data_IF_503106404598
#
_entry.id   IF_503106404598
#
_cell.length_a   1.000
_cell.length_b   1.000
_cell.length_c   1.000
_cell.angle_alpha   90.00
_cell.angle_beta   90.00
_cell.angle_gamma   90.00
#
_symmetry.space_group_name_H-M   'P 1'
#
loop_
_entity.id
_entity.type
_entity.pdbx_description
1 polymer ?
#
# COMPACT_ATOMS: atom_id res chain seq x y z
N UNK A 1 6.62 -8.89 13.29
CA UNK A 1 5.11 -9.77 13.32
C UNK A 1 5.20 -10.90 12.54
N UNK A 2 5.79 -11.31 11.33
CA UNK A 2 5.02 -12.75 10.70
C UNK A 2 5.45 -13.66 11.93
N UNK A 3 6.99 -13.68 12.79
CA UNK A 3 7.11 -14.81 13.65
C UNK A 3 6.19 -14.64 15.04
N UNK A 4 5.76 -13.23 15.33
CA UNK A 4 4.79 -13.04 16.75
C UNK A 4 3.69 -13.70 15.96
N UNK A 5 3.10 -13.63 14.58
CA UNK A 5 1.69 -14.12 14.00
C UNK A 5 1.91 -15.69 14.04
N UNK A 6 2.94 -16.58 13.56
CA UNK A 6 3.11 -17.95 14.00
C UNK A 6 3.35 -18.61 14.64
N UNK A 7 4.11 -17.82 16.03
CA UNK A 7 4.18 -18.27 17.56
C UNK A 7 2.64 -18.26 17.63
N UNK A 8 1.80 -17.28 17.89
CA UNK A 8 0.77 -16.93 18.04
C UNK A 8 -0.36 -17.78 17.47
N UNK A 9 -0.04 -18.52 16.05
CA UNK A 9 -0.88 -18.94 15.71
C UNK A 9 -0.87 -21.41 15.65
N UNK A 10 0.59 -21.00 16.45
CA UNK A 10 1.08 -22.53 16.91
C UNK A 10 0.61 -22.52 18.49
N UNK A 11 0.29 -21.58 19.14
CA UNK A 11 0.04 -21.94 20.65
C UNK A 11 -1.21 -21.95 21.13
N UNK A 12 -1.72 -20.01 20.59
CA UNK A 12 -2.72 -19.43 21.11
C UNK A 12 -4.14 -19.71 20.19
N UNK A 13 -4.25 -19.66 19.56
CA UNK A 13 -4.82 -20.51 18.02
C UNK A 13 -5.46 -21.99 18.45
N UNK A 14 -4.62 -22.99 18.72
CA UNK A 14 -5.27 -24.16 19.28
C UNK A 14 -5.70 -24.25 20.72
N UNK A 15 -5.13 -23.62 21.47
CA UNK A 15 -5.64 -23.43 22.99
C UNK A 15 -6.81 -22.66 22.67
N UNK A 16 -7.07 -22.06 22.33
CA UNK A 16 -8.86 -20.98 22.09
C UNK A 16 -9.35 -21.68 22.02
N UNK A 17 -9.25 -22.75 20.21
CA UNK A 17 -9.84 -23.41 19.58
C UNK A 17 -10.72 -24.85 20.75
N UNK A 18 -9.73 -25.58 21.34
CA UNK A 18 -10.07 -25.88 22.51
C UNK A 18 -10.86 -25.88 23.44
N UNK A 19 -10.57 -24.45 23.95
CA UNK A 19 -11.26 -24.27 25.18
C UNK A 19 -12.52 -22.90 24.87
N UNK A 20 -12.89 -22.44 23.94
CA UNK A 20 -13.79 -21.45 23.48
C UNK A 20 -14.83 -22.61 23.00
N UNK A 21 -14.52 -23.61 21.93
CA UNK A 21 -15.08 -24.17 20.95
C UNK A 21 -15.92 -25.34 21.86
N UNK A 22 -17.12 -25.27 22.09
CA UNK A 22 -17.70 -26.29 22.60
C UNK A 22 -18.46 -26.99 21.29
N UNK A 23 -18.67 -28.38 21.34
CA UNK A 23 -18.89 -29.22 20.57
C UNK A 23 -20.09 -29.98 21.31
N UNK A 24 -21.16 -29.05 20.10
CA UNK A 24 -22.54 -29.71 21.43
C UNK A 24 -22.60 -30.81 19.95
N UNK A 25 -22.67 -32.57 21.14
CA UNK A 25 -23.13 -33.56 20.84
C UNK A 25 -24.36 -33.65 19.60
N UNK A 26 -25.22 -32.57 19.73
CA UNK A 26 -26.35 -32.44 19.10
C UNK A 26 -26.32 -32.05 17.92
N UNK A 27 -25.03 -32.11 17.12
CA UNK A 27 -25.51 -31.68 15.60
C UNK A 27 -24.86 -32.60 15.24
N UNK A 28 -24.39 -33.59 15.15
CA UNK A 28 -23.79 -34.52 14.78
C UNK A 28 -24.47 -35.33 13.55
N UNK A 29 -25.69 -35.42 13.65
CA UNK A 29 -26.74 -36.16 12.82
C UNK A 29 -27.51 -35.08 11.76
N UNK A 30 -27.69 -34.02 12.39
CA UNK A 30 -28.34 -33.02 11.39
C UNK A 30 -27.63 -32.54 10.35
N UNK A 31 -25.93 -32.25 10.59
CA UNK A 31 -25.39 -31.49 9.33
C UNK A 31 -24.12 -32.75 8.71
N UNK A 32 -24.51 -33.43 7.93
CA UNK A 32 -23.68 -34.05 7.25
C UNK A 32 -24.55 -32.45 5.78
N UNK A 33 -23.90 -31.39 5.74
CA UNK A 33 -24.17 -30.86 4.31
C UNK A 33 -23.37 -31.43 3.13
N UNK A 34 -24.05 -31.82 2.68
CA UNK A 34 -24.47 -33.37 1.32
C UNK A 34 -23.56 -32.75 0.75
N UNK A 35 -21.94 -32.78 0.85
CA UNK A 35 -20.94 -32.32 -0.23
C UNK A 35 -21.28 -32.05 -1.92
N UNK A 36 -22.30 -30.81 -1.71
CA UNK A 36 -22.69 -30.51 -3.49
C UNK A 36 -21.12 -29.32 -3.27
N UNK A 37 -20.41 -29.69 -4.11
CA UNK A 37 -18.80 -28.71 -4.44
C UNK A 37 -19.73 -27.46 -4.67
N UNK A 38 -19.56 -26.11 -4.23
CA UNK A 38 -20.41 -25.35 -4.38
C UNK A 38 -19.99 -24.82 -5.89
N UNK A 39 -20.13 -24.17 -6.35
CA UNK A 39 -20.63 -23.58 -7.66
C UNK A 39 -19.20 -22.90 -7.87
N UNK A 40 -18.70 -22.27 -7.27
CA UNK A 40 -16.71 -21.88 -6.74
C UNK A 40 -16.46 -22.51 -6.99
N UNK A 41 -16.34 -23.64 -6.12
CA UNK A 41 -15.46 -24.83 -6.19
C UNK A 41 -15.73 -26.02 -7.02
N UNK A 42 -16.72 -25.79 -8.36
CA UNK A 42 -16.99 -26.71 -9.46
C UNK A 42 -16.27 -25.96 -10.90
N UNK A 43 -16.45 -24.39 -10.60
CA UNK A 43 -15.46 -23.59 -11.61
C UNK A 43 -14.03 -23.63 -10.95
N UNK A 44 -13.63 -23.65 -10.76
CA UNK A 44 -12.23 -23.78 -9.98
C UNK A 44 -11.73 -25.04 -10.93
N UNK A 45 -12.14 -26.51 -10.18
CA UNK A 45 -11.98 -27.80 -10.93
C UNK A 45 -11.82 -27.57 -12.19
N UNK A 46 -12.81 -27.21 -13.02
CA UNK A 46 -12.99 -26.84 -14.09
C UNK A 46 -11.98 -26.17 -15.07
N UNK A 47 -11.42 -24.90 -14.13
CA UNK A 47 -9.97 -24.46 -15.05
C UNK A 47 -9.06 -24.90 -14.90
N UNK A 48 -8.72 -25.60 -13.52
CA UNK A 48 -7.95 -26.32 -13.51
C UNK A 48 -7.11 -27.10 -14.18
N UNK A 49 -8.49 -28.31 -14.44
CA UNK A 49 -8.29 -29.18 -15.41
C UNK A 49 -8.16 -28.61 -16.94
N UNK A 50 -8.57 -27.50 -17.12
CA UNK A 50 -8.27 -27.03 -18.44
C UNK A 50 -7.22 -26.42 -18.59
N UNK A 51 -6.30 -25.45 -17.83
CA UNK A 51 -5.01 -25.06 -17.87
C UNK A 51 -3.82 -26.59 -17.39
N UNK A 52 -3.97 -27.59 -16.30
CA UNK A 52 -2.93 -28.75 -16.62
C UNK A 52 -3.50 -29.76 -17.85
N UNK A 53 -4.30 -29.48 -18.55
CA UNK A 53 -4.14 -30.09 -20.10
C UNK A 53 -3.53 -29.29 -21.38
N UNK A 54 -3.85 -27.85 -21.08
CA UNK A 54 -2.86 -26.77 -22.12
C UNK A 54 -1.69 -26.18 -21.83
N UNK A 55 -0.36 -27.24 -20.52
CA UNK A 55 0.25 -26.57 -20.17
C UNK A 55 1.45 -25.31 -20.55
N UNK A 56 1.41 -26.16 -22.24
CA UNK A 56 2.20 -25.24 -22.94
C UNK A 56 1.55 -23.49 -23.15
N UNK A 57 0.01 -23.39 -23.42
CA UNK A 57 -0.73 -21.86 -23.53
C UNK A 57 -0.55 -21.76 -22.11
N UNK A 58 -0.77 -21.89 -20.62
CA UNK A 58 -0.28 -21.56 -19.51
C UNK A 58 0.80 -20.94 -19.30
N UNK A 59 2.28 -21.59 -19.86
CA UNK A 59 3.33 -21.30 -19.54
C UNK A 59 3.76 -19.90 -20.44
N UNK A 60 2.99 -20.30 -22.10
CA UNK A 60 2.98 -18.64 -22.69
C UNK A 60 2.45 -17.57 -21.59
N UNK A 61 1.34 -18.16 -21.17
CA UNK A 61 0.85 -16.53 -20.52
C UNK A 61 1.71 -15.97 -19.30
N UNK A 62 2.39 -17.05 -18.52
CA UNK A 62 3.48 -17.04 -17.68
C UNK A 62 4.22 -15.81 -18.10
N UNK A 63 5.10 -16.52 -19.10
CA UNK A 63 6.07 -15.53 -20.20
C UNK A 63 5.31 -13.97 -20.47
N UNK A 64 4.48 -14.08 -20.73
CA UNK A 64 4.12 -12.67 -21.17
C UNK A 64 3.70 -11.95 -20.02
N UNK A 65 2.79 -12.66 -18.41
CA UNK A 65 3.10 -11.19 -17.91
C UNK A 65 3.75 -11.35 -16.56
N UNK A 66 4.93 -12.20 -17.09
CA UNK A 66 6.37 -11.74 -16.48
C UNK A 66 7.23 -10.77 -17.48
N UNK A 67 6.86 -10.56 -18.91
CA UNK A 67 7.48 -9.81 -19.76
C UNK A 67 7.08 -8.36 -19.45
N UNK A 68 5.28 -8.54 -19.42
CA UNK A 68 4.57 -7.29 -19.27
C UNK A 68 4.73 -6.77 -17.54
N UNK A 69 5.49 -7.60 -16.94
CA UNK A 69 5.70 -6.46 -15.55
C UNK A 69 7.15 -5.87 -15.89
N UNK A 70 7.72 -7.08 -16.34
CA UNK A 70 9.48 -6.40 -16.44
C UNK A 70 9.40 -4.57 -17.32
N UNK A 71 8.42 -4.86 -17.98
CA UNK A 71 8.24 -3.53 -19.05
C UNK A 71 7.61 -2.67 -18.01
N UNK A 72 6.82 -3.19 -17.70
CA UNK A 72 6.12 -2.15 -16.24
C UNK A 72 7.23 -1.38 -15.60
N UNK A 73 7.99 -2.09 -15.00
CA UNK A 73 9.26 -1.48 -13.84
C UNK A 73 9.89 -0.35 -14.96
N UNK A 74 10.23 -0.83 -16.04
CA UNK A 74 11.39 -0.09 -16.65
C UNK A 74 10.27 1.31 -16.90
N UNK A 75 9.20 1.34 -17.76
CA UNK A 75 8.63 2.41 -18.34
C UNK A 75 8.23 2.80 -16.85
N UNK A 76 7.68 2.33 -15.65
CA UNK A 76 7.55 3.29 -14.38
C UNK A 76 8.31 4.70 -14.16
N UNK A 77 7.94 5.68 -13.81
CA UNK A 77 9.21 6.79 -13.48
C UNK A 77 9.17 6.37 -11.93
N UNK A 78 10.81 6.67 -11.78
CA UNK A 78 11.20 6.53 -10.24
C UNK A 78 10.98 7.31 -9.47
N UNK A 79 10.53 7.75 -8.48
CA UNK A 79 10.03 8.83 -7.86
C UNK A 79 11.25 8.12 -6.06
N UNK A 80 11.83 8.63 -5.84
CA UNK A 80 12.07 8.33 -4.25
C UNK A 80 11.08 8.50 -2.68
N UNK A 81 10.47 9.75 -2.98
CA UNK A 81 9.52 9.77 -1.70
C UNK A 81 8.55 10.38 -2.41
N UNK A 82 7.10 10.30 -2.74
CA UNK A 82 6.25 11.35 -2.81
C UNK A 82 6.63 12.25 -2.06
N UNK A 83 6.47 13.72 -3.05
CA UNK A 83 5.99 14.98 -2.73
C UNK A 83 5.06 15.14 -1.39
N UNK A 84 4.94 15.44 -0.27
CA UNK A 84 3.99 15.34 0.78
C UNK A 84 3.71 16.54 1.35
N UNK A 85 2.15 17.21 0.93
CA UNK A 85 2.18 17.95 1.75
C UNK A 85 2.53 18.76 3.17
N UNK A 86 3.45 19.04 3.80
CA UNK A 86 3.67 18.75 5.14
C UNK A 86 2.65 20.74 5.47
N UNK A 87 2.42 21.27 5.24
CA UNK A 87 1.69 22.78 5.22
C UNK A 87 3.07 23.64 5.74
N UNK A 88 4.23 23.63 4.93
CA UNK A 88 5.05 24.07 5.20
C UNK A 88 5.67 25.03 3.81
N UNK A 89 6.00 26.11 3.46
CA UNK A 89 6.39 26.23 2.20
C UNK A 89 7.83 27.13 2.55
N UNK A 90 9.26 26.58 1.67
CA UNK A 90 10.26 27.46 2.06
C UNK A 90 11.10 27.94 0.94
N UNK A 91 11.07 29.59 1.13
CA UNK A 91 11.42 30.73 0.09
C UNK A 91 12.97 31.30 0.29
N UNK A 92 13.95 30.99 -0.52
CA UNK A 92 15.20 31.08 -0.67
C UNK A 92 15.13 32.87 -1.34
N UNK A 93 15.36 33.87 -1.08
CA UNK A 93 15.94 35.60 -1.79
C UNK A 93 17.12 35.25 -1.70
N UNK A 94 17.27 35.62 -3.38
CA UNK A 94 18.74 35.60 -3.97
C UNK A 94 18.48 37.22 -4.77
N UNK A 95 20.08 38.33 -3.86
CA UNK A 95 19.61 39.17 -4.35
C UNK A 95 21.50 39.30 -4.89
N UNK A 96 21.88 41.03 -5.68
CA UNK A 96 23.35 41.45 -5.84
C UNK A 96 23.72 40.87 -5.04
N UNK A 97 25.52 40.41 -4.70
CA UNK A 97 26.49 40.06 -4.51
C UNK A 97 27.01 40.92 -3.83
N UNK A 98 26.95 42.41 -3.87
CA UNK A 98 27.26 43.72 -3.59
C UNK A 98 26.52 44.33 -2.71
N UNK A 99 25.71 43.78 -2.41
CA UNK A 99 23.87 44.12 -1.24
C UNK A 99 24.52 44.57 0.10
N UNK A 100 24.51 45.42 1.10
CA UNK A 100 24.50 45.50 2.27
C UNK A 100 23.77 44.26 3.13
N UNK A 101 23.81 44.03 4.05
CA UNK A 101 22.93 43.15 5.23
C UNK A 101 21.51 44.04 5.20
N UNK A 102 21.31 45.62 5.19
CA UNK A 102 20.76 46.36 5.68
C UNK A 102 19.45 46.38 4.83
N UNK A 103 19.89 46.96 3.56
CA UNK A 103 19.37 46.29 2.70
C UNK A 103 18.23 45.16 1.73
N UNK A 104 19.36 43.96 2.11
CA UNK A 104 18.90 42.74 2.62
C UNK A 104 17.56 42.54 3.04
N UNK A 105 17.89 43.04 4.46
CA UNK A 105 16.97 42.63 5.26
C UNK A 105 15.67 43.27 5.01
N UNK A 106 15.67 44.30 4.57
CA UNK A 106 14.76 45.57 3.80
C UNK A 106 13.96 44.67 2.24
N UNK A 107 14.50 43.87 1.71
CA UNK A 107 13.91 43.16 1.13
C UNK A 107 12.95 41.93 1.37
N UNK A 108 13.78 40.81 2.57
CA UNK A 108 13.73 39.69 3.24
C UNK A 108 11.88 40.14 3.80
N UNK A 109 12.01 41.39 4.46
CA UNK A 109 11.09 42.46 5.28
C UNK A 109 9.58 42.38 4.34
N UNK A 110 9.86 42.97 3.11
CA UNK A 110 8.59 43.18 1.94
C UNK A 110 8.52 41.76 1.22
N UNK A 111 9.32 40.64 0.93
CA UNK A 111 9.01 39.36 0.80
C UNK A 111 8.30 38.83 1.90
N UNK A 112 8.25 38.69 2.88
CA UNK A 112 7.42 38.31 4.45
C UNK A 112 6.41 39.14 4.73
N UNK A 113 6.20 40.22 4.02
CA UNK A 113 4.66 41.20 4.38
C UNK A 113 3.69 40.79 2.68
N UNK A 114 4.32 40.28 1.95
CA UNK A 114 3.62 39.61 0.92
C UNK A 114 2.80 38.46 0.94
N UNK A 115 4.05 37.80 1.64
CA UNK A 115 3.10 36.49 2.15
C UNK A 115 2.27 36.32 3.30
N UNK A 116 2.55 37.26 4.44
CA UNK A 116 1.22 37.53 5.42
C UNK A 116 0.25 37.92 5.09
N UNK A 117 0.22 38.85 4.06
CA UNK A 117 -1.35 39.16 3.50
C UNK A 117 -1.82 37.74 2.66
N UNK A 118 -1.08 36.60 2.24
CA UNK A 118 -2.06 35.72 1.93
C UNK A 118 -2.92 35.15 3.03
N UNK A 119 -4.07 34.79 2.35
CA UNK A 119 -5.17 34.25 3.40
C UNK A 119 -4.93 32.69 3.44
N UNK A 120 -3.68 32.09 3.17
CA UNK A 120 -3.23 30.43 3.01
C UNK A 120 -1.96 30.33 3.96
N UNK A 121 -1.54 32.01 4.73
CA UNK A 121 -0.17 31.93 5.59
C UNK A 121 -0.47 32.10 6.79
N UNK A 122 -0.78 31.26 7.46
CA UNK A 122 -0.44 31.51 8.92
C UNK A 122 0.70 32.62 10.31
N UNK A 123 1.89 31.82 9.36
CA UNK A 123 2.95 32.60 10.16
C UNK A 123 3.86 32.65 9.30
N UNK A 124 4.81 33.46 9.18
CA UNK A 124 5.85 33.59 8.10
C UNK A 124 7.14 33.90 9.40
N UNK A 125 7.99 32.88 9.13
CA UNK A 125 9.54 33.02 10.21
C UNK A 125 10.51 32.73 9.49
N UNK A 126 11.49 34.17 9.29
CA UNK A 126 12.28 34.47 8.42
C UNK A 126 13.61 34.77 8.95
#
# INVERSE_FOLDING_TARGET
AILASMFVSLTLTPMLCSRLLSVTKADRDKHRPGHKPDLVTRGYDRVLSFCLRHTFLVFLVFVGTAAASVWLIQTSPKGFFPQEDIGQISVTTIARQDISFDAMSRLQGQVASVFSHSPYVDHVAW
#
